data_IF_898692883178
#
_entry.id   IF_898692883178
#
_cell.length_a   1.000
_cell.length_b   1.000
_cell.length_c   1.000
_cell.angle_alpha   90.00
_cell.angle_beta   90.00
_cell.angle_gamma   90.00
#
_symmetry.space_group_name_H-M   'P 1'
#
loop_
_entity.id
_entity.type
_entity.pdbx_description
1 polymer ?
#
# COMPACT_ATOMS: atom_id res chain seq x y z
N UNK A 1 -5.71 5.52 -5.00
CA UNK A 1 -6.19 4.53 -4.27
C UNK A 1 -5.76 4.13 -2.97
N UNK A 2 -6.01 3.15 -2.50
CA UNK A 2 -5.27 2.74 -1.22
C UNK A 2 -3.78 2.18 -1.12
N UNK A 3 -3.33 1.52 -1.61
CA UNK A 3 -2.18 1.17 -2.04
C UNK A 3 -1.53 2.23 -1.96
N UNK A 4 -1.46 2.89 -3.26
CA UNK A 4 -0.81 3.74 -3.59
C UNK A 4 -0.56 4.94 -2.12
N UNK A 5 -1.75 5.62 -1.47
CA UNK A 5 -2.01 6.36 -0.40
C UNK A 5 -0.48 5.78 0.73
N UNK A 6 -1.03 4.22 0.72
CA UNK A 6 -0.25 3.82 1.94
C UNK A 6 1.32 4.16 1.58
N UNK A 7 1.54 3.78 0.20
CA UNK A 7 3.20 3.84 0.04
C UNK A 7 3.31 5.41 -0.23
N UNK A 8 2.65 6.49 -0.38
CA UNK A 8 3.03 8.02 -0.64
C UNK A 8 3.24 8.05 0.76
N UNK A 9 2.37 7.46 1.88
CA UNK A 9 1.94 8.40 3.27
C UNK A 9 3.67 7.81 3.85
N UNK A 10 3.86 6.44 3.66
CA UNK A 10 4.92 5.57 4.03
C UNK A 10 6.46 6.46 3.62
N UNK A 11 6.59 6.63 2.70
CA UNK A 11 7.55 7.25 2.10
C UNK A 11 7.74 9.01 2.71
N UNK A 12 6.26 9.57 2.66
CA UNK A 12 6.91 10.88 3.68
C UNK A 12 7.05 11.18 4.93
N UNK A 13 6.41 9.88 5.61
CA UNK A 13 6.71 9.93 7.34
C UNK A 13 7.15 9.37 7.62
N UNK A 14 7.73 8.18 7.32
CA UNK A 14 9.32 7.27 7.56
C UNK A 14 8.21 6.52 8.56
N UNK A 15 6.80 6.10 8.43
CA UNK A 15 6.20 4.95 9.50
C UNK A 15 4.58 5.17 8.34
N UNK A 16 3.71 4.17 8.45
CA UNK A 16 2.45 3.68 7.53
C UNK A 16 1.32 4.70 8.10
N UNK A 17 0.46 4.60 7.79
CA UNK A 17 -0.87 5.22 8.26
C UNK A 17 -1.95 3.84 9.09
N UNK A 18 -2.79 4.28 9.98
CA UNK A 18 -3.52 3.78 10.68
C UNK A 18 -4.72 3.67 9.80
N UNK A 19 -5.68 2.54 10.46
CA UNK A 19 -6.73 2.19 9.38
C UNK A 19 -7.94 3.22 9.21
N UNK A 20 -7.62 4.08 10.74
CA UNK A 20 -8.26 4.96 10.76
C UNK A 20 -8.06 6.50 10.11
N UNK A 21 -6.49 6.33 9.62
CA UNK A 21 -6.00 7.43 8.67
C UNK A 21 -6.51 7.30 7.29
N UNK A 22 -6.58 5.91 7.02
CA UNK A 22 -6.84 5.61 5.49
C UNK A 22 -8.36 5.57 5.42
N UNK A 23 -9.40 5.43 6.43
CA UNK A 23 -10.81 5.48 6.13
C UNK A 23 -10.72 7.17 6.15
N UNK A 24 -10.18 7.92 6.76
CA UNK A 24 -10.50 9.44 6.82
C UNK A 24 -10.45 9.67 5.28
N UNK A 25 -8.83 9.35 4.81
CA UNK A 25 -8.54 9.67 3.98
C UNK A 25 -9.27 9.92 2.52
N UNK A 26 -10.02 8.05 2.65
CA UNK A 26 -10.88 8.13 1.35
C UNK A 26 -12.28 8.34 1.71
N UNK A 27 -12.56 8.66 3.41
CA UNK A 27 -14.15 8.27 3.65
C UNK A 27 -14.89 7.47 3.58
N UNK A 28 -14.16 6.02 3.91
CA UNK A 28 -14.31 4.23 3.93
C UNK A 28 -14.97 4.19 5.27
N UNK A 29 -15.41 3.45 5.57
CA UNK A 29 -15.96 2.98 6.77
C UNK A 29 -14.46 1.90 7.24
N UNK A 30 -14.32 1.95 8.69
CA UNK A 30 -13.13 0.77 9.35
C UNK A 30 -13.25 -0.51 8.40
N UNK A 31 -14.89 -1.04 8.60
CA UNK A 31 -14.73 -2.53 7.68
C UNK A 31 -13.87 -2.50 6.53
N UNK A 32 -14.48 -1.56 5.93
CA UNK A 32 -14.35 -1.12 4.23
C UNK A 32 -12.74 -1.29 4.16
N UNK A 33 -12.18 -0.35 5.07
CA UNK A 33 -10.33 -0.21 4.97
C UNK A 33 -9.88 -1.40 5.63
N UNK A 34 -10.32 -2.45 6.59
CA UNK A 34 -9.88 -3.57 6.95
C UNK A 34 -9.81 -4.58 5.90
N UNK A 35 -11.03 -4.78 5.11
CA UNK A 35 -11.03 -5.88 4.44
C UNK A 35 -10.04 -5.22 2.99
N UNK A 36 -10.11 -3.95 2.50
CA UNK A 36 -9.06 -3.87 1.53
C UNK A 36 -7.31 -3.99 1.68
N UNK A 37 -7.14 -3.54 3.16
CA UNK A 37 -6.12 -3.90 3.73
C UNK A 37 -5.66 -5.49 3.95
N UNK A 38 -6.80 -5.91 4.16
CA UNK A 38 -6.58 -7.32 4.50
C UNK A 38 -6.61 -8.21 3.08
N UNK A 39 -6.71 -7.79 2.19
CA UNK A 39 -6.44 -7.97 0.53
C UNK A 39 -5.35 -7.65 0.44
N UNK A 40 -4.80 -6.48 0.71
CA UNK A 40 -3.51 -6.07 -0.24
C UNK A 40 -2.45 -6.92 1.00
N UNK A 41 -2.76 -7.15 2.42
CA UNK A 41 -1.49 -8.61 2.71
C UNK A 41 -1.08 -9.63 1.95
N UNK A 42 -2.81 -10.17 1.08
CA UNK A 42 -2.77 -11.20 0.80
C UNK A 42 -1.64 -11.31 -0.42
N UNK A 43 -2.26 -10.48 -0.99
CA UNK A 43 -1.39 -10.05 -2.20
C UNK A 43 0.17 -9.81 -1.89
N UNK A 44 0.49 -9.51 -0.93
CA UNK A 44 2.02 -9.34 -0.73
C UNK A 44 2.15 -8.37 -0.58
N UNK A 45 1.71 -7.38 -0.88
CA UNK A 45 2.17 -5.56 -1.04
C UNK A 45 1.88 -4.84 0.45
N UNK A 46 1.38 -5.70 1.56
CA UNK A 46 2.58 -4.96 2.79
C UNK A 46 2.26 -6.00 3.61
N UNK A 47 2.59 -6.09 4.89
CA UNK A 47 3.04 -7.00 5.89
C UNK A 47 2.43 -6.47 7.49
N UNK A 48 2.20 -7.06 8.33
CA UNK A 48 1.80 -6.84 9.13
C UNK A 48 2.60 -6.09 10.09
N UNK A 49 2.68 -4.41 10.51
CA UNK A 49 3.67 -4.22 11.53
C UNK A 49 3.30 -4.86 12.35
N UNK A 50 3.96 -4.35 13.90
CA UNK A 50 4.35 -4.71 15.37
C UNK A 50 3.46 -4.03 16.29
N UNK A 51 3.10 -2.91 16.05
CA UNK A 51 2.28 -1.92 16.98
C UNK A 51 0.92 -2.16 16.49
N UNK A 52 0.03 -2.01 17.57
CA UNK A 52 -1.39 -2.19 17.42
C UNK A 52 -2.21 -1.41 16.77
N UNK A 53 -1.77 -0.18 16.91
CA UNK A 53 -1.89 1.12 16.06
C UNK A 53 -1.69 1.21 14.49
N UNK A 54 -0.23 1.00 14.40
CA UNK A 54 0.11 1.05 13.45
C UNK A 54 0.25 -0.19 12.62
N UNK A 55 -0.36 -1.08 12.23
CA UNK A 55 0.01 -2.68 12.06
C UNK A 55 0.24 -2.81 10.04
N UNK A 56 0.31 -1.53 9.73
CA UNK A 56 0.63 -1.95 7.86
C UNK A 56 2.33 -1.85 8.33
N UNK A 57 2.91 -2.26 7.47
CA UNK A 57 3.93 -2.01 7.01
C UNK A 57 4.32 -2.30 5.78
N UNK A 58 5.07 -1.50 4.97
CA UNK A 58 5.55 -1.60 3.97
C UNK A 58 7.49 -2.11 4.40
N UNK A 59 7.34 -2.83 3.28
CA UNK A 59 9.39 -3.28 3.06
C UNK A 59 10.05 -2.67 2.10
N UNK A 60 11.14 -2.33 2.60
CA UNK A 60 12.16 -1.99 0.60
C UNK A 60 11.63 -2.45 -0.15
N UNK A 61 11.61 -3.90 -0.15
CA UNK A 61 11.35 -4.58 -1.43
C UNK A 61 9.93 -4.75 -1.35
N UNK A 62 8.96 -4.55 -1.06
CA UNK A 62 7.56 -3.74 -1.51
C UNK A 62 7.29 -2.88 -2.39
N UNK A 63 8.58 -2.00 -1.76
CA UNK A 63 8.13 -0.47 -2.19
C UNK A 63 8.48 -0.74 -3.20
N UNK A 64 9.29 -1.38 -3.71
CA UNK A 64 9.75 -1.12 -5.37
C UNK A 64 9.35 -1.94 -6.10
N UNK A 65 8.43 -3.16 -5.54
CA UNK A 65 7.19 -4.21 -6.03
C UNK A 65 6.62 -3.10 -6.75
N UNK A 66 5.77 -2.32 -5.56
CA UNK A 66 4.84 -1.64 -6.00
C UNK A 66 5.06 -0.40 -7.22
N UNK A 67 6.28 0.31 -7.24
CA UNK A 67 6.65 1.11 -7.87
C UNK A 67 6.98 0.58 -9.20
N UNK A 68 7.33 -0.51 -9.56
CA UNK A 68 7.69 -1.08 -10.71
C UNK A 68 6.36 -1.40 -11.77
N UNK A 69 5.25 -1.68 -10.37
CA UNK A 69 4.20 -2.25 -11.05
C UNK A 69 3.65 -0.96 -11.60
N UNK A 70 3.81 0.48 -10.56
CA UNK A 70 3.14 1.36 -11.43
C UNK A 70 3.99 1.88 -12.51
N UNK A 71 5.33 1.52 -13.12
CA UNK A 71 6.04 2.13 -14.25
C UNK A 71 5.28 0.85 -15.13
N UNK A 72 4.74 -0.37 -14.71
CA UNK A 72 4.59 -0.62 -16.22
C UNK A 72 3.42 -0.57 -16.56
N UNK A 73 2.27 0.25 -15.32
CA UNK A 73 0.72 0.63 -15.94
C UNK A 73 1.11 1.32 -17.04
N UNK A 74 2.07 2.72 -16.75
CA UNK A 74 2.34 3.96 -17.42
C UNK A 74 2.81 3.62 -18.76
N UNK A 75 4.19 2.70 -18.91
CA UNK A 75 4.74 2.41 -19.52
C UNK A 75 4.43 0.45 -20.20
N UNK A 76 3.40 0.43 -20.46
CA UNK A 76 3.09 -0.89 -21.18
C UNK A 76 3.84 -1.78 -22.08
N UNK A 77 4.13 -0.75 -23.02
CA UNK A 77 5.12 -1.29 -24.37
C UNK A 77 6.64 -2.07 -23.88
N UNK A 78 6.81 -1.92 -22.66
CA UNK A 78 8.46 -2.89 -22.27
C UNK A 78 8.25 -3.60 -22.15
N UNK A 79 7.09 -4.43 -22.24
CA UNK A 79 7.13 -6.06 -22.07
C UNK A 79 7.21 -6.53 -23.07
N UNK A 80 7.09 -5.68 -24.49
CA UNK A 80 6.89 -6.21 -25.52
C UNK A 80 8.43 -6.49 -26.22
N UNK A 81 9.48 -5.71 -25.53
CA UNK A 81 10.80 -5.72 -25.61
C UNK A 81 11.45 -7.09 -25.83
N UNK A 82 10.68 -8.63 -24.89
CA UNK A 82 11.56 -9.07 -24.57
C UNK A 82 11.10 -10.37 -25.87
#
# INVERSE_FOLDING_TARGET
DVLRHILAFSLAKQYSPTFAEVARRFRFSRARVGKIVSELFKMGFITKGKSAHRNIRIDDYQKKTIEDLQFNREYPVKQTLN
#
